data_IF_883747339170
#
_entry.id   IF_883747339170
#
_cell.length_a   1.000
_cell.length_b   1.000
_cell.length_c   1.000
_cell.angle_alpha   90.00
_cell.angle_beta   90.00
_cell.angle_gamma   90.00
#
_symmetry.space_group_name_H-M   'P 1'
#
loop_
_entity.id
_entity.type
_entity.pdbx_description
1 polymer ?
#
# COMPACT_ATOMS: atom_id res chain seq x y z
N UNK A 1 9.78 13.55 7.67
CA UNK A 1 9.80 13.48 6.26
C UNK A 1 8.16 14.06 6.06
N UNK A 2 8.12 15.01 5.32
CA UNK A 2 7.33 16.20 4.76
C UNK A 2 5.84 15.43 4.71
N UNK A 3 5.14 15.23 5.41
CA UNK A 3 3.71 14.29 5.67
C UNK A 3 2.58 14.67 4.90
N UNK A 4 2.78 15.45 3.80
CA UNK A 4 2.11 16.00 2.97
C UNK A 4 2.09 15.56 1.33
N UNK A 5 3.33 15.00 1.11
CA UNK A 5 3.88 15.07 -0.56
C UNK A 5 3.54 13.32 -0.67
N UNK A 6 3.30 12.49 -0.77
CA UNK A 6 3.45 11.31 -1.05
C UNK A 6 2.43 10.58 -1.70
N UNK A 7 2.37 9.98 -2.37
CA UNK A 7 1.26 9.10 -3.51
C UNK A 7 0.98 8.11 -2.34
N UNK A 8 0.11 8.26 -1.61
CA UNK A 8 -0.43 7.40 -0.24
C UNK A 8 -0.61 6.32 -1.09
N UNK A 9 -1.05 5.46 -2.26
CA UNK A 9 -1.25 4.63 -2.50
C UNK A 9 -0.22 3.17 -2.54
N UNK A 10 0.85 3.49 -2.37
CA UNK A 10 2.57 2.42 -1.76
C UNK A 10 2.80 2.97 -0.68
N UNK A 11 2.03 3.80 0.13
CA UNK A 11 2.30 4.48 1.59
C UNK A 11 2.01 3.37 2.45
N UNK A 12 2.91 2.63 3.49
CA UNK A 12 2.16 1.65 4.81
C UNK A 12 1.31 2.35 5.81
N UNK A 13 0.90 1.82 6.32
CA UNK A 13 -0.52 2.58 7.04
C UNK A 13 0.19 2.74 8.83
N UNK A 14 1.21 2.46 8.70
CA UNK A 14 2.28 3.36 10.09
C UNK A 14 2.91 4.50 9.86
N UNK A 15 3.07 4.60 8.56
CA UNK A 15 3.67 5.90 7.51
C UNK A 15 2.39 7.15 7.51
N UNK A 16 1.46 5.77 7.12
CA UNK A 16 0.48 7.15 6.88
C UNK A 16 -0.04 7.65 8.47
N UNK A 17 -0.34 6.46 9.40
CA UNK A 17 -0.60 6.96 10.89
C UNK A 17 0.52 8.22 11.28
N UNK A 18 1.54 9.09 10.86
CA UNK A 18 2.94 9.07 10.94
C UNK A 18 3.17 8.02 12.44
N UNK A 19 3.73 7.06 12.47
CA UNK A 19 4.19 6.49 13.43
C UNK A 19 5.31 6.10 13.13
N UNK A 20 6.11 5.56 13.84
CA UNK A 20 8.12 5.05 13.41
C UNK A 20 8.32 4.63 12.55
N UNK A 21 8.66 5.01 11.86
CA UNK A 21 9.52 4.23 9.68
C UNK A 21 10.41 3.11 10.62
N UNK A 22 9.84 2.25 10.21
CA UNK A 22 10.70 0.46 9.98
C UNK A 22 10.62 0.18 8.55
N UNK A 23 11.54 -0.86 8.97
CA UNK A 23 12.04 -1.48 7.39
C UNK A 23 10.58 -2.44 7.37
N UNK A 24 9.94 -2.82 7.76
CA UNK A 24 8.48 -2.81 7.20
C UNK A 24 7.61 -2.00 6.48
N UNK A 25 7.86 -1.01 6.32
CA UNK A 25 7.63 -0.20 5.40
C UNK A 25 8.30 -0.04 4.33
N UNK A 26 8.96 0.10 3.89
CA UNK A 26 9.76 -0.14 2.96
C UNK A 26 9.28 -1.90 2.23
N UNK A 27 9.42 -2.66 3.03
CA UNK A 27 8.75 -4.15 2.55
C UNK A 27 7.31 -3.78 2.30
N UNK A 28 6.42 -3.44 2.91
CA UNK A 28 4.80 -2.98 1.96
C UNK A 28 5.04 -2.00 0.89
N UNK A 29 5.77 -1.24 0.91
CA UNK A 29 5.80 -0.26 -0.51
C UNK A 29 6.45 -0.94 -1.48
N UNK A 30 7.11 -2.25 -1.00
CA UNK A 30 7.97 -2.86 -2.09
C UNK A 30 6.90 -4.01 -2.89
N UNK A 31 6.17 -4.67 -1.75
CA UNK A 31 5.09 -5.47 -2.31
C UNK A 31 3.52 -4.38 -2.99
N UNK A 32 3.56 -3.09 -2.89
CA UNK A 32 2.56 -3.00 -3.52
C UNK A 32 2.88 -2.69 -5.06
N UNK A 33 4.22 -2.26 -5.14
CA UNK A 33 5.09 -2.25 -6.34
C UNK A 33 5.23 -3.44 -7.29
N UNK A 34 5.75 -4.86 -6.54
CA UNK A 34 5.25 -5.67 -6.88
C UNK A 34 3.61 -6.24 -7.84
N UNK A 35 2.88 -6.09 -6.42
CA UNK A 35 1.21 -6.08 -7.34
C UNK A 35 1.13 -5.37 -8.26
N UNK A 36 1.21 -3.57 -8.36
CA UNK A 36 1.16 -3.44 -9.90
C UNK A 36 1.90 -3.87 -11.11
N UNK A 37 3.21 -4.27 -10.98
CA UNK A 37 3.75 -4.83 -11.95
C UNK A 37 2.77 -5.94 -12.84
N UNK A 38 2.34 -7.14 -11.63
CA UNK A 38 1.55 -8.08 -12.06
C UNK A 38 0.49 -7.90 -12.28
N UNK A 39 -0.35 -6.58 -11.73
CA UNK A 39 -1.74 -6.28 -12.58
C UNK A 39 -1.81 -5.12 -13.54
N UNK A 40 -0.85 -4.60 -13.68
CA UNK A 40 -0.28 -3.40 -14.77
C UNK A 40 -1.22 -2.65 -14.62
N UNK A 41 -1.45 -1.79 -13.29
CA UNK A 41 -2.39 -1.44 -12.69
C UNK A 41 -1.97 -0.60 -11.65
N UNK A 42 -2.17 0.77 -11.73
CA UNK A 42 -2.06 1.43 -10.57
C UNK A 42 -3.21 1.07 -9.09
N UNK A 43 -2.18 0.87 -8.04
CA UNK A 43 -2.95 0.52 -6.59
C UNK A 43 -4.19 1.20 -6.11
N UNK A 44 -5.12 0.93 -5.97
CA UNK A 44 -6.64 2.51 -6.30
C UNK A 44 -7.06 2.77 -6.64
N UNK A 45 -6.82 2.57 -7.93
CA UNK A 45 -7.00 3.28 -9.47
C UNK A 45 -7.86 3.95 -9.68
N UNK A 46 -9.38 3.18 -8.92
CA UNK A 46 -11.15 3.39 -8.90
C UNK A 46 -11.16 4.53 -7.65
N UNK A 47 -10.39 4.81 -6.76
CA UNK A 47 -10.39 5.82 -5.71
C UNK A 47 -10.14 6.74 -5.69
N UNK A 48 -10.31 7.73 -5.12
CA UNK A 48 -10.05 9.48 -4.81
C UNK A 48 -8.81 9.52 -4.20
N UNK A 49 -7.24 10.05 -4.03
CA UNK A 49 -6.30 10.00 -3.18
C UNK A 49 -6.53 10.04 -1.83
N UNK A 50 -7.37 11.24 -2.03
CA UNK A 50 -7.62 11.59 -0.13
C UNK A 50 -8.07 10.84 0.52
N UNK A 51 -9.05 9.78 0.27
CA UNK A 51 -9.53 8.39 0.87
C UNK A 51 -9.05 7.17 1.01
N UNK A 52 -7.51 7.14 0.45
CA UNK A 52 -6.51 6.35 0.40
C UNK A 52 -6.13 5.81 1.92
N UNK A 53 -5.65 7.01 2.61
CA UNK A 53 -5.20 6.79 4.13
C UNK A 53 -6.36 6.20 4.78
N UNK A 54 -7.72 6.79 4.94
CA UNK A 54 -8.28 6.29 5.75
C UNK A 54 -8.86 4.63 5.13
N UNK A 55 -9.42 4.52 3.86
CA UNK A 55 -9.78 3.17 3.29
C UNK A 55 -8.21 1.91 4.10
N UNK A 56 -6.71 2.21 4.00
CA UNK A 56 -5.74 1.53 4.26
C UNK A 56 -5.53 1.76 5.48
N UNK A 57 -5.44 2.62 6.59
CA UNK A 57 -5.69 2.70 8.04
C UNK A 57 -6.33 2.24 8.93
N UNK A 58 -7.51 2.92 8.67
CA UNK A 58 -9.36 2.59 9.20
C UNK A 58 -9.65 1.10 8.72
N UNK A 59 -9.92 1.18 7.58
CA UNK A 59 -10.38 -0.04 6.61
C UNK A 59 -9.76 -1.32 6.96
N UNK A 60 -8.39 -1.43 6.86
CA UNK A 60 -7.24 -2.17 6.10
C UNK A 60 -7.74 -2.38 5.29
N UNK A 61 -8.15 -1.83 3.98
CA UNK A 61 -7.98 -2.24 2.62
C UNK A 61 -6.39 -2.65 2.15
N UNK A 62 -6.41 -3.47 1.00
CA UNK A 62 -5.34 -3.79 0.50
C UNK A 62 -6.04 -4.01 -1.05
N UNK A 63 -4.90 -3.82 -1.93
CA UNK A 63 -5.30 -4.11 -3.50
C UNK A 63 -5.64 -5.26 -3.47
N UNK A 64 -6.43 -5.48 -4.50
CA UNK A 64 -6.94 -6.93 -4.88
C UNK A 64 -6.06 -8.02 -5.06
N UNK A 65 -5.61 -8.75 -4.62
CA UNK A 65 -5.46 -10.23 -4.58
C UNK A 65 -5.43 -11.29 -5.66
N UNK A 66 -5.38 -10.81 -7.02
CA UNK A 66 -6.17 -12.01 -7.87
C UNK A 66 -4.16 -13.01 -7.95
N UNK A 67 -4.64 -14.16 -9.05
CA UNK A 67 -4.29 -15.30 -9.24
C UNK A 67 -3.18 -15.30 -10.05
N UNK A 68 -2.66 -13.42 -10.09
CA UNK A 68 -1.50 -13.74 -10.42
C UNK A 68 -0.18 -12.72 -9.98
N UNK A 69 -1.41 -12.22 -8.81
CA UNK A 69 -0.58 -11.83 -7.29
C UNK A 69 1.22 -12.55 -7.10
N UNK A 70 2.21 -11.91 -7.01
CA UNK A 70 2.99 -13.03 -6.36
C UNK A 70 3.02 -13.62 -5.05
N UNK A 71 3.37 -14.91 -4.48
CA UNK A 71 2.57 -15.28 -2.80
C UNK A 71 4.02 -14.01 -2.23
N UNK A 72 4.70 -13.86 -2.39
CA UNK A 72 5.24 -12.48 -1.82
C UNK A 72 4.59 -11.28 -1.69
N UNK A 73 3.55 -10.85 -2.29
CA UNK A 73 3.19 -9.79 -2.20
C UNK A 73 2.02 -10.17 -1.03
N UNK A 74 1.61 -11.39 -1.08
CA UNK A 74 0.82 -11.95 0.15
C UNK A 74 1.20 -11.53 1.34
N UNK A 75 2.62 -11.58 1.60
CA UNK A 75 2.86 -11.37 2.87
C UNK A 75 2.82 -10.07 3.30
N UNK A 76 3.35 -9.61 2.37
CA UNK A 76 3.63 -7.79 2.63
C UNK A 76 2.58 -7.03 2.98
N UNK A 77 1.44 -7.67 2.71
CA UNK A 77 0.38 -6.92 2.76
C UNK A 77 -0.52 -7.68 3.63
N UNK A 78 -0.43 -8.32 4.52
CA UNK A 78 -0.84 -9.05 5.20
C UNK A 78 -0.61 -8.43 6.83
N UNK A 79 0.53 -7.46 6.84
CA UNK A 79 1.02 -6.78 7.81
C UNK A 79 -0.68 -5.59 8.37
#
# INVERSE_FOLDING_TARGET
MTGCCGTFQWMAPEVISGEKYSVSADVYSFGIIMWEICEIAAPFANVSPGLIPILVVRDKKRPELTAKTPQVGKYALLY
#
